data_IF_436884058588
#
_entry.id   IF_436884058588
#
_cell.length_a   1.000
_cell.length_b   1.000
_cell.length_c   1.000
_cell.angle_alpha   90.00
_cell.angle_beta   90.00
_cell.angle_gamma   90.00
#
_symmetry.space_group_name_H-M   'P 1'
#
loop_
_entity.id
_entity.type
_entity.pdbx_description
1 polymer ?
#
# COMPACT_ATOMS: atom_id res chain seq x y z
N UNK A 1 -33.49 13.11 4.72
CA UNK A 1 -31.93 13.22 5.15
C UNK A 1 -31.68 12.31 6.35
N UNK A 2 -30.98 11.15 5.83
CA UNK A 2 -30.41 10.37 6.77
C UNK A 2 -29.32 10.76 7.77
N UNK A 3 -28.64 9.97 8.71
CA UNK A 3 -28.04 10.68 9.67
C UNK A 3 -26.73 10.16 9.35
N UNK A 4 -25.84 10.59 8.92
CA UNK A 4 -24.08 10.56 8.81
C UNK A 4 -24.05 10.01 9.98
N UNK A 5 -23.61 8.33 10.00
CA UNK A 5 -22.90 7.52 11.43
C UNK A 5 -21.23 8.28 11.30
N UNK A 6 -21.14 9.19 12.06
CA UNK A 6 -20.08 9.85 12.87
C UNK A 6 -19.24 8.93 13.68
N UNK A 7 -19.52 7.62 13.54
CA UNK A 7 -19.03 6.72 14.60
C UNK A 7 -17.83 5.79 14.25
N UNK A 8 -16.77 6.06 12.89
CA UNK A 8 -15.90 4.87 12.28
C UNK A 8 -14.72 5.61 11.52
N UNK A 9 -14.65 6.47 12.56
CA UNK A 9 -12.79 6.98 11.75
C UNK A 9 -11.72 6.81 12.60
N UNK A 10 -11.95 5.69 13.63
CA UNK A 10 -10.65 5.44 14.28
C UNK A 10 -10.39 3.85 13.71
N UNK A 11 -8.83 4.24 13.03
CA UNK A 11 -8.74 3.14 12.69
C UNK A 11 -8.09 2.24 13.80
N UNK A 12 -8.97 0.90 13.14
CA UNK A 12 -9.25 -0.21 14.40
C UNK A 12 -7.10 -0.35 14.72
N UNK A 13 -7.39 -0.69 15.90
CA UNK A 13 -6.00 -0.90 16.59
C UNK A 13 -5.93 -2.24 16.41
N UNK A 14 -4.33 -2.50 16.28
CA UNK A 14 -3.79 -4.15 16.35
C UNK A 14 -4.74 -4.95 17.36
N UNK A 15 -4.67 -6.16 17.30
CA UNK A 15 -5.30 -7.02 18.49
C UNK A 15 -4.04 -6.89 19.84
N UNK A 16 -4.67 -7.43 21.12
CA UNK A 16 -3.97 -7.36 22.07
C UNK A 16 -3.26 -8.32 22.73
N UNK A 17 -4.22 -9.17 22.01
CA UNK A 17 -3.25 -10.92 22.53
C UNK A 17 -4.02 -11.41 20.60
N UNK A 18 -3.01 -12.89 21.10
CA UNK A 18 -3.20 -13.79 20.23
C UNK A 18 -4.96 -14.04 20.11
N UNK A 19 -5.59 -14.32 21.19
CA UNK A 19 -7.14 -14.77 21.50
C UNK A 19 -7.85 -14.08 20.33
N UNK A 20 -7.63 -12.86 20.64
CA UNK A 20 -8.05 -11.26 20.30
C UNK A 20 -7.88 -11.66 19.12
N UNK A 21 -6.19 -11.39 18.17
CA UNK A 21 -6.07 -12.03 16.55
C UNK A 21 -6.75 -12.96 16.41
N UNK A 22 -6.78 -14.48 17.06
CA UNK A 22 -7.82 -15.78 16.52
C UNK A 22 -9.12 -14.63 15.85
N UNK A 23 -9.77 -14.56 17.19
CA UNK A 23 -11.17 -13.56 16.84
C UNK A 23 -11.46 -12.73 15.58
N UNK A 24 -10.69 -12.15 15.71
CA UNK A 24 -10.27 -10.81 14.54
C UNK A 24 -10.37 -11.71 13.09
N UNK A 25 -9.49 -12.82 12.91
CA UNK A 25 -9.50 -13.60 11.80
C UNK A 25 -10.62 -13.98 11.53
N UNK A 26 -11.59 -14.91 12.74
CA UNK A 26 -12.77 -15.64 12.32
C UNK A 26 -14.18 -14.72 11.90
N UNK A 27 -13.61 -13.53 12.54
CA UNK A 27 -14.87 -12.21 12.07
C UNK A 27 -14.75 -11.74 10.60
N UNK A 28 -13.88 -12.45 10.32
CA UNK A 28 -13.76 -11.79 8.50
C UNK A 28 -13.38 -13.28 7.78
N UNK A 29 -13.79 -14.49 8.29
CA UNK A 29 -14.29 -15.81 7.27
C UNK A 29 -12.85 -16.60 7.17
N UNK A 30 -11.88 -16.13 8.38
CA UNK A 30 -10.09 -16.84 7.89
C UNK A 30 -10.00 -17.22 9.41
N UNK A 31 -9.97 -19.26 8.91
CA UNK A 31 -9.90 -19.92 10.12
C UNK A 31 -8.22 -19.88 9.89
N UNK A 32 -7.53 -19.95 11.63
CA UNK A 32 -6.42 -19.75 11.54
C UNK A 32 -5.98 -20.45 12.65
N UNK A 33 -5.40 -21.52 12.69
CA UNK A 33 -4.18 -21.98 13.67
C UNK A 33 -3.84 -21.14 14.81
N UNK A 34 -3.62 -21.71 15.74
CA UNK A 34 -2.82 -20.39 16.92
C UNK A 34 -1.28 -20.00 16.83
N UNK A 35 -0.47 -21.48 15.62
CA UNK A 35 0.79 -20.67 15.51
C UNK A 35 0.83 -19.77 14.27
N UNK A 36 0.06 -19.71 13.41
CA UNK A 36 -0.44 -18.58 12.60
C UNK A 36 -0.96 -17.07 13.42
N UNK A 37 -1.95 -17.35 13.98
CA UNK A 37 -2.26 -16.06 14.96
C UNK A 37 -1.38 -15.78 15.72
N UNK A 38 -0.21 -16.50 16.50
CA UNK A 38 0.88 -15.98 17.53
C UNK A 38 1.58 -14.95 16.68
N UNK A 39 2.14 -15.65 14.85
CA UNK A 39 3.13 -14.94 14.60
C UNK A 39 2.50 -14.01 14.00
N UNK A 40 1.39 -13.68 13.40
CA UNK A 40 0.79 -12.34 13.19
C UNK A 40 0.29 -11.37 14.43
N UNK A 41 0.25 -11.61 15.45
CA UNK A 41 0.09 -11.22 16.49
C UNK A 41 1.40 -9.95 16.66
N UNK A 42 2.69 -10.92 16.74
CA UNK A 42 3.77 -10.61 17.07
C UNK A 42 4.34 -9.69 15.79
N UNK A 43 4.02 -9.69 14.60
CA UNK A 43 4.38 -8.88 13.43
C UNK A 43 3.72 -7.94 13.68
N UNK A 44 2.64 -7.71 13.75
CA UNK A 44 1.57 -6.54 14.24
C UNK A 44 2.32 -5.85 15.14
N UNK A 45 2.38 -6.08 16.41
CA UNK A 45 2.72 -5.53 17.58
C UNK A 45 4.48 -4.69 17.40
N UNK A 46 4.91 -6.06 16.62
CA UNK A 46 6.49 -5.22 16.40
C UNK A 46 6.66 -4.32 15.12
N UNK A 47 5.52 -4.40 14.76
CA UNK A 47 5.88 -3.59 13.27
C UNK A 47 7.02 -4.19 12.29
N UNK A 48 7.48 -5.68 11.91
CA UNK A 48 8.13 -6.43 11.67
C UNK A 48 7.44 -7.29 10.64
N UNK A 49 7.87 -7.15 9.04
CA UNK A 49 7.15 -8.24 8.20
C UNK A 49 7.42 -9.54 8.62
N UNK A 50 6.24 -9.75 7.93
CA UNK A 50 5.65 -11.48 8.61
C UNK A 50 5.91 -12.51 7.07
N UNK A 51 7.15 -13.29 6.75
CA UNK A 51 7.12 -14.23 5.58
C UNK A 51 6.47 -15.28 5.79
N UNK A 52 5.69 -15.64 4.81
CA UNK A 52 4.59 -17.30 4.69
C UNK A 52 5.12 -17.86 3.42
N UNK A 53 5.32 -19.27 4.11
CA UNK A 53 5.89 -20.15 2.94
C UNK A 53 4.97 -20.82 2.74
N UNK A 54 4.50 -21.63 2.17
CA UNK A 54 3.80 -23.14 1.93
C UNK A 54 3.09 -23.54 0.63
N UNK A 55 2.67 -24.06 0.27
CA UNK A 55 1.85 -24.64 -1.24
C UNK A 55 1.08 -23.57 -1.58
N UNK A 56 0.90 -23.93 -3.10
CA UNK A 56 -0.34 -22.97 -3.49
C UNK A 56 -1.52 -23.35 -2.80
N UNK A 57 -2.44 -21.95 -2.74
CA UNK A 57 -3.97 -22.01 -2.42
C UNK A 57 -4.14 -22.49 -0.80
N UNK A 58 -2.96 -22.39 -0.42
CA UNK A 58 -3.68 -22.81 1.03
C UNK A 58 -3.69 -21.14 1.87
N UNK A 59 -4.08 -20.32 1.37
CA UNK A 59 -4.54 -18.67 1.65
C UNK A 59 -3.73 -17.76 2.06
N UNK A 60 -2.15 -18.33 1.91
CA UNK A 60 -1.20 -16.98 2.04
C UNK A 60 -1.64 -15.53 1.82
N UNK A 61 -1.85 -15.31 0.38
CA UNK A 61 -2.54 -14.21 -0.04
C UNK A 61 -3.82 -13.59 0.72
N UNK A 62 -4.58 -14.74 0.88
CA UNK A 62 -5.81 -14.02 1.97
C UNK A 62 -5.54 -13.90 2.80
N UNK A 63 -4.78 -13.85 3.61
CA UNK A 63 -4.32 -13.13 4.94
C UNK A 63 -4.15 -11.71 4.58
N UNK A 64 -3.66 -11.28 3.92
CA UNK A 64 -3.31 -10.06 3.59
C UNK A 64 -4.54 -9.02 3.40
N UNK A 65 -5.43 -9.67 2.64
CA UNK A 65 -6.84 -9.23 2.49
C UNK A 65 -7.67 -8.99 3.55
N UNK A 66 -7.69 -10.07 4.70
CA UNK A 66 -8.11 -10.18 5.87
C UNK A 66 -7.77 -9.21 6.82
N UNK A 67 -6.12 -9.03 6.69
CA UNK A 67 -5.85 -7.96 7.64
C UNK A 67 -6.40 -6.53 7.23
N UNK A 68 -5.91 -6.63 6.08
CA UNK A 68 -6.57 -5.06 5.48
C UNK A 68 -7.82 -4.68 5.34
N UNK A 69 -8.97 -5.55 5.35
CA UNK A 69 -10.50 -4.93 5.69
C UNK A 69 -10.45 -5.13 7.47
N UNK A 70 -9.77 -6.44 8.37
CA UNK A 70 -10.22 -6.33 9.72
C UNK A 70 -9.47 -5.18 10.58
N UNK A 71 -8.04 -4.43 10.03
CA UNK A 71 -7.66 -3.13 10.32
C UNK A 71 -8.08 -1.75 9.66
N UNK A 72 -8.94 -2.20 8.78
CA UNK A 72 -9.10 -0.28 8.06
C UNK A 72 -8.07 -0.15 7.23
N UNK A 73 -7.16 -0.87 6.41
CA UNK A 73 -6.05 -0.27 5.89
C UNK A 73 -6.18 -0.63 4.59
N UNK A 74 -5.73 0.43 3.65
CA UNK A 74 -5.26 -0.13 2.36
C UNK A 74 -4.26 -1.23 2.20
N UNK A 75 -4.99 -2.28 1.27
CA UNK A 75 -3.90 -3.03 0.54
C UNK A 75 -3.18 -2.55 -0.25
N UNK A 76 -1.75 -2.98 -0.38
CA UNK A 76 -1.16 -2.66 -1.28
C UNK A 76 -0.25 -3.45 -1.35
N UNK A 77 -0.16 -4.07 -3.39
CA UNK A 77 0.25 -5.65 -3.45
C UNK A 77 1.37 -5.54 -4.73
N UNK A 78 2.49 -5.95 -4.29
CA UNK A 78 3.72 -6.18 -5.26
C UNK A 78 3.89 -7.51 -5.64
N UNK A 79 3.44 -8.07 -7.02
CA UNK A 79 3.89 -9.42 -7.43
C UNK A 79 5.75 -9.16 -8.14
N UNK A 80 6.39 -10.25 -7.47
CA UNK A 80 7.40 -10.15 -7.69
C UNK A 80 7.14 -11.28 -9.27
N UNK A 81 7.95 -11.08 -9.79
CA UNK A 81 9.24 -11.99 -11.55
C UNK A 81 10.49 -11.26 -11.51
N UNK A 82 10.59 -12.43 -12.13
CA UNK A 82 12.03 -12.30 -12.97
C UNK A 82 12.38 -11.12 -13.55
N UNK A 83 12.83 -10.24 -12.85
CA UNK A 83 13.51 -8.97 -13.84
C UNK A 83 12.81 -7.88 -13.70
N UNK A 84 11.70 -7.83 -12.25
CA UNK A 84 11.43 -6.85 -11.60
C UNK A 84 12.43 -5.87 -11.41
N UNK A 85 12.61 -4.78 -11.80
CA UNK A 85 13.09 -3.41 -11.26
C UNK A 85 12.41 -2.10 -10.67
N UNK A 86 13.35 -1.14 -10.24
CA UNK A 86 12.83 0.17 -9.26
C UNK A 86 11.92 0.67 -10.23
N UNK A 87 11.81 0.88 -11.87
CA UNK A 87 10.65 1.26 -12.31
C UNK A 87 9.50 0.56 -12.62
N UNK A 88 8.95 -0.31 -12.06
CA UNK A 88 8.03 -1.27 -12.20
C UNK A 88 7.75 -1.70 -10.53
N UNK A 89 8.80 -1.31 -9.33
CA UNK A 89 8.37 -1.53 -8.10
C UNK A 89 8.40 -0.57 -7.17
N UNK A 90 8.65 0.65 -7.69
CA UNK A 90 9.19 1.96 -6.58
C UNK A 90 8.52 3.15 -7.29
N UNK A 91 9.34 3.46 -8.43
CA UNK A 91 8.39 4.60 -9.08
C UNK A 91 9.11 4.39 -10.05
N UNK A 92 8.06 5.37 -11.52
CA UNK A 92 8.68 5.91 -13.39
C UNK A 92 8.18 7.01 -13.11
N UNK A 93 9.04 7.64 -14.10
CA UNK A 93 8.48 9.24 -14.52
C UNK A 93 7.73 9.18 -15.43
N UNK A 94 6.44 9.89 -15.79
CA UNK A 94 5.63 10.18 -16.84
C UNK A 94 6.24 10.53 -18.36
N UNK A 95 7.06 9.64 -18.81
CA UNK A 95 8.05 10.26 -19.83
C UNK A 95 6.65 11.00 -21.15
N UNK A 96 5.55 10.30 -21.45
CA UNK A 96 4.49 11.09 -22.41
C UNK A 96 4.03 12.44 -21.80
N UNK A 97 3.69 12.28 -20.49
CA UNK A 97 3.26 13.51 -19.72
C UNK A 97 4.16 15.00 -19.94
N UNK A 98 5.76 14.40 -19.59
CA UNK A 98 6.50 15.45 -19.79
C UNK A 98 7.10 15.62 -20.70
N UNK A 99 7.12 15.11 -22.03
CA UNK A 99 7.48 15.68 -23.56
C UNK A 99 5.87 16.69 -23.74
N UNK A 100 4.96 16.05 -23.25
CA UNK A 100 3.42 17.35 -23.77
C UNK A 100 3.97 18.57 -22.99
N UNK A 101 4.30 18.70 -21.90
CA UNK A 101 4.84 19.81 -20.96
C UNK A 101 6.03 20.81 -21.56
N UNK A 102 6.97 19.93 -22.28
CA UNK A 102 8.10 20.52 -22.96
C UNK A 102 7.76 21.33 -23.95
N UNK A 103 6.73 20.46 -25.08
CA UNK A 103 6.03 21.34 -26.37
C UNK A 103 5.04 22.47 -25.87
N UNK A 104 4.49 22.54 -24.81
CA UNK A 104 3.48 23.50 -24.20
C UNK A 104 4.13 24.72 -23.90
N UNK A 105 5.67 24.38 -23.09
CA UNK A 105 6.73 25.37 -22.60
C UNK A 105 7.32 25.88 -24.08
N UNK A 106 7.61 25.00 -24.83
CA UNK A 106 8.17 25.28 -26.52
C UNK A 106 7.12 26.70 -26.84
N UNK A 107 6.02 26.12 -27.55
CA UNK A 107 4.73 26.69 -27.74
C UNK A 107 4.28 27.89 -27.38
N UNK A 108 4.75 28.01 -25.84
CA UNK A 108 4.39 29.49 -25.27
C UNK A 108 5.80 30.63 -24.88
N UNK A 109 6.46 29.87 -25.32
CA UNK A 109 7.81 31.05 -25.31
C UNK A 109 8.82 30.64 -23.84
N UNK A 110 8.10 29.82 -23.72
CA UNK A 110 9.22 29.30 -22.12
C UNK A 110 10.37 29.32 -21.98
N UNK A 111 11.20 30.63 -22.35
CA UNK A 111 12.67 30.19 -21.73
C UNK A 111 13.22 29.40 -20.96
N UNK A 112 12.82 29.38 -19.97
CA UNK A 112 13.56 29.07 -18.60
C UNK A 112 13.58 27.64 -18.41
N UNK A 113 14.78 27.38 -19.42
CA UNK A 113 15.20 26.07 -19.11
C UNK A 113 14.85 25.12 -17.65
N UNK A 114 15.77 26.16 -16.41
CA UNK A 114 15.74 25.46 -14.87
C UNK A 114 13.91 25.19 -14.47
N UNK A 115 13.35 26.04 -15.07
CA UNK A 115 11.79 25.96 -14.94
C UNK A 115 11.14 24.79 -15.46
N UNK A 116 11.39 24.79 -16.49
CA UNK A 116 10.97 23.53 -17.30
C UNK A 116 11.50 22.23 -16.53
N UNK A 117 12.29 22.24 -16.09
CA UNK A 117 13.58 21.02 -15.27
C UNK A 117 12.83 20.70 -14.42
N UNK A 118 12.53 21.78 -13.14
CA UNK A 118 11.68 21.54 -12.12
C UNK A 118 10.28 20.54 -12.37
N UNK A 119 8.90 21.42 -13.20
CA UNK A 119 8.16 21.07 -13.59
C UNK A 119 8.14 19.83 -14.19
N UNK A 120 9.03 19.38 -14.73
CA UNK A 120 8.81 17.66 -15.55
C UNK A 120 9.68 17.03 -14.68
N UNK A 121 10.32 16.87 -13.68
CA UNK A 121 10.61 16.56 -12.57
C UNK A 121 9.95 16.86 -11.12
N UNK A 122 8.81 17.25 -11.19
CA UNK A 122 7.44 17.26 -9.68
C UNK A 122 7.26 15.96 -10.00
N UNK A 123 6.58 16.06 -8.77
CA UNK A 123 5.48 15.19 -8.00
C UNK A 123 4.10 15.07 -9.44
N UNK A 124 4.11 15.53 -10.32
CA UNK A 124 2.95 15.72 -11.17
C UNK A 124 3.56 14.66 -12.34
N UNK A 125 4.18 14.59 -12.31
CA UNK A 125 4.80 13.41 -13.35
C UNK A 125 5.50 11.82 -13.37
N UNK A 126 5.44 12.02 -11.40
CA UNK A 126 6.06 10.81 -10.40
C UNK A 126 4.93 9.82 -10.72
N UNK A 127 5.33 8.76 -11.36
CA UNK A 127 4.27 7.27 -11.15
C UNK A 127 4.30 6.50 -10.19
N UNK A 128 3.77 6.69 -9.39
CA UNK A 128 3.74 6.00 -8.02
C UNK A 128 3.86 4.34 -8.08
N UNK A 129 4.87 3.82 -7.96
CA UNK A 129 4.43 2.11 -7.76
C UNK A 129 4.27 1.63 -6.63
N UNK A 130 4.01 0.26 -6.35
CA UNK A 130 3.58 -0.41 -4.75
C UNK A 130 4.36 -0.10 -3.94
N UNK A 131 5.81 -0.32 -3.77
CA UNK A 131 6.63 0.07 -2.76
C UNK A 131 6.37 1.67 -2.49
N UNK A 132 6.81 2.52 -3.46
CA UNK A 132 6.41 3.99 -3.01
C UNK A 132 5.28 4.32 -2.32
N UNK A 133 3.64 3.88 -3.01
CA UNK A 133 2.63 3.83 -2.38
C UNK A 133 2.66 3.46 -1.06
N UNK A 134 3.41 2.06 -0.80
CA UNK A 134 3.10 1.37 0.72
C UNK A 134 4.25 2.02 1.89
N UNK A 135 5.18 3.16 1.50
CA UNK A 135 5.81 3.73 2.44
C UNK A 135 5.46 5.35 2.60
N UNK A 136 4.54 5.93 1.28
CA UNK A 136 4.15 6.89 1.72
C UNK A 136 2.91 6.75 2.47
N UNK A 137 1.91 5.78 2.29
CA UNK A 137 0.66 5.11 2.72
C UNK A 137 -0.05 5.94 2.29
N UNK A 138 -1.57 5.77 2.89
CA UNK A 138 -2.64 6.66 2.24
C UNK A 138 -3.17 7.49 3.96
N UNK A 139 -3.61 8.39 3.81
CA UNK A 139 -3.90 9.11 4.65
C UNK A 139 -3.51 9.17 5.85
N UNK A 140 -1.93 8.66 6.12
CA UNK A 140 -1.40 9.04 7.71
C UNK A 140 -1.71 7.93 8.23
N UNK A 141 -2.19 6.34 7.66
CA UNK A 141 -2.29 5.53 7.74
C UNK A 141 -0.97 3.94 7.24
N UNK A 142 -0.12 3.34 7.32
CA UNK A 142 0.51 2.11 7.06
C UNK A 142 -0.40 1.16 6.65
N UNK A 143 -0.34 1.08 5.03
CA UNK A 143 -0.79 -0.25 4.69
C UNK A 143 -0.49 -1.55 4.75
N UNK A 144 -1.52 -2.30 4.34
CA UNK A 144 -1.07 -3.85 4.41
C UNK A 144 -0.18 -4.15 3.10
N UNK A 145 0.69 -4.39 3.37
CA UNK A 145 1.62 -4.32 1.79
C UNK A 145 2.26 -6.05 1.76
#
# INVERSE_FOLDING_TARGET
MSPTRTGDLLARTPPDSIEATLKMLAEHDYVAGRALATVLFLSLRMGRPLFLEGEAGVGKTEIAKVLSKALDRPLIRLQCYEGLDVSSAVYEWNYPAQMLEIRLAEATGEDDRGAIERTIFSEKHLIRRPVLQALEGTGGRAPVF
#
